data_IF_328949463816
#
_entry.id   IF_328949463816
#
_cell.length_a   1.000
_cell.length_b   1.000
_cell.length_c   1.000
_cell.angle_alpha   90.00
_cell.angle_beta   90.00
_cell.angle_gamma   90.00
#
_symmetry.space_group_name_H-M   'P 1'
#
loop_
_entity.id
_entity.type
_entity.pdbx_description
1 polymer ?
#
# COMPACT_ATOMS: atom_id res chain seq x y z
N UNK A 1 -2.69 5.97 -16.49
CA UNK A 1 -1.45 5.00 -15.77
C UNK A 1 -0.72 5.02 -14.82
N UNK A 2 -1.12 3.72 -14.12
CA UNK A 2 -0.87 3.57 -12.98
C UNK A 2 0.63 3.18 -12.81
N UNK A 3 1.63 3.47 -12.04
CA UNK A 3 2.67 3.36 -11.77
C UNK A 3 3.08 2.45 -10.53
N UNK A 4 3.31 1.03 -11.14
CA UNK A 4 3.02 -0.04 -9.92
C UNK A 4 4.83 -0.51 -9.28
N UNK A 5 5.47 -0.25 -8.01
CA UNK A 5 6.22 -0.93 -7.66
C UNK A 5 6.16 -1.55 -7.48
N UNK A 6 7.20 -2.72 -7.52
CA UNK A 6 7.16 -4.49 -6.51
C UNK A 6 8.83 -4.57 -5.50
N UNK A 7 7.93 -4.37 -4.31
CA UNK A 7 8.78 -4.30 -3.18
C UNK A 7 9.29 -5.75 -2.52
N UNK A 8 10.82 -5.99 -2.73
CA UNK A 8 11.04 -7.20 -1.94
C UNK A 8 12.27 -6.63 -0.86
N UNK A 9 12.73 -7.97 -0.28
CA UNK A 9 13.75 -7.37 1.05
C UNK A 9 14.69 -6.46 1.39
N UNK A 10 15.20 -5.58 0.30
CA UNK A 10 16.54 -4.91 0.35
C UNK A 10 15.94 -3.79 -0.09
N UNK A 11 16.83 -2.09 0.48
CA UNK A 11 16.08 -1.14 0.16
C UNK A 11 16.56 -1.11 -1.41
N UNK A 12 15.18 -1.09 -2.56
CA UNK A 12 15.37 -1.19 -3.99
C UNK A 12 15.00 0.42 -4.26
N UNK A 13 16.03 0.59 -5.09
CA UNK A 13 15.83 1.71 -5.74
C UNK A 13 14.45 1.65 -6.84
N UNK A 14 13.67 2.50 -7.57
CA UNK A 14 12.77 2.98 -7.65
C UNK A 14 13.41 3.72 -8.56
N UNK A 15 13.10 3.42 -9.87
CA UNK A 15 14.02 4.64 -11.51
C UNK A 15 12.36 5.19 -11.09
N UNK A 16 12.54 6.48 -11.94
CA UNK A 16 11.38 7.23 -12.18
C UNK A 16 12.07 8.40 -13.01
N UNK A 17 11.28 8.69 -14.32
CA UNK A 17 11.43 9.85 -15.02
C UNK A 17 10.04 10.82 -15.47
N UNK A 18 11.10 12.21 -14.86
CA UNK A 18 10.65 13.44 -14.75
C UNK A 18 10.54 13.48 -16.56
N UNK A 19 9.60 14.24 -16.68
CA UNK A 19 9.13 14.77 -18.23
C UNK A 19 8.76 16.41 -18.75
N UNK A 20 9.25 17.35 -19.01
CA UNK A 20 9.07 18.93 -18.57
C UNK A 20 8.99 19.48 -20.00
N UNK A 21 7.89 19.95 -20.64
CA UNK A 21 7.58 20.48 -21.94
C UNK A 21 7.26 22.00 -21.80
N UNK A 22 8.48 22.36 -22.50
CA UNK A 22 8.51 23.76 -22.37
C UNK A 22 8.49 24.70 -23.63
N UNK A 23 6.93 25.37 -24.23
CA UNK A 23 6.62 25.67 -25.25
C UNK A 23 7.70 27.15 -25.93
N UNK A 24 8.09 28.03 -24.67
CA UNK A 24 8.89 28.79 -25.08
C UNK A 24 10.20 28.91 -24.03
N UNK A 25 11.03 29.25 -23.93
CA UNK A 25 12.17 29.48 -22.90
C UNK A 25 11.64 30.21 -21.40
N UNK A 26 11.48 29.41 -20.73
CA UNK A 26 10.65 29.99 -19.54
C UNK A 26 11.60 30.30 -18.09
N UNK A 27 11.43 31.27 -17.71
CA UNK A 27 11.98 31.66 -16.27
C UNK A 27 11.67 30.83 -14.72
N UNK A 28 12.03 29.98 -14.61
CA UNK A 28 12.13 28.85 -13.20
C UNK A 28 12.48 29.54 -12.01
N UNK A 29 11.86 29.72 -11.18
CA UNK A 29 12.37 30.04 -9.50
C UNK A 29 12.53 29.07 -8.56
N UNK A 30 11.55 28.11 -8.92
CA UNK A 30 12.15 26.90 -7.76
C UNK A 30 11.63 25.42 -8.95
N UNK A 31 11.92 24.35 -8.68
CA UNK A 31 11.52 23.20 -8.67
C UNK A 31 11.76 21.99 -7.80
N UNK A 32 10.87 21.77 -6.69
CA UNK A 32 11.14 21.15 -5.92
C UNK A 32 9.58 19.50 -6.49
N UNK A 33 10.44 18.28 -5.66
CA UNK A 33 9.79 17.28 -5.92
C UNK A 33 9.82 16.15 -4.65
N UNK A 34 8.72 15.53 -3.90
CA UNK A 34 8.93 14.55 -3.58
C UNK A 34 8.14 13.04 -3.70
N UNK A 35 8.14 11.87 -3.20
CA UNK A 35 8.12 10.66 -3.11
C UNK A 35 7.40 10.75 -1.87
N UNK A 36 5.53 10.83 -2.02
CA UNK A 36 5.09 10.81 -0.74
C UNK A 36 4.37 9.64 -0.60
N UNK A 37 4.39 9.08 0.47
CA UNK A 37 3.38 8.00 1.27
C UNK A 37 2.55 8.47 2.43
N UNK A 38 1.40 8.41 2.22
CA UNK A 38 0.50 8.86 3.73
C UNK A 38 -0.47 7.49 3.83
N UNK A 39 -0.73 7.33 5.30
CA UNK A 39 -1.73 6.64 5.81
C UNK A 39 -3.57 7.85 5.90
N UNK A 40 -4.74 7.39 4.74
CA UNK A 40 -5.90 7.76 5.05
C UNK A 40 -6.63 6.63 5.83
N UNK A 41 -7.45 7.13 6.90
CA UNK A 41 -8.41 6.50 7.40
C UNK A 41 -9.54 7.85 7.85
N UNK A 42 -10.76 6.36 7.42
CA UNK A 42 -11.85 7.45 8.18
C UNK A 42 -13.13 6.51 8.40
N UNK A 43 -13.26 6.83 10.05
CA UNK A 43 -13.92 6.00 11.33
C UNK A 43 -14.99 6.91 11.72
N UNK A 44 -16.25 6.60 11.88
CA UNK A 44 -17.22 7.49 12.28
C UNK A 44 -16.98 8.76 11.95
N UNK A 45 -17.19 9.29 10.24
CA UNK A 45 -17.25 10.19 10.09
C UNK A 45 -15.94 11.36 10.05
N UNK A 46 -14.73 10.80 11.19
CA UNK A 46 -13.60 11.39 11.36
C UNK A 46 -12.45 11.11 10.06
N UNK A 47 -12.05 11.65 9.86
CA UNK A 47 -10.52 11.93 8.50
C UNK A 47 -9.54 11.59 9.03
N UNK A 48 -8.78 11.18 9.19
CA UNK A 48 -7.29 11.00 9.68
C UNK A 48 -5.93 10.64 8.80
N UNK A 49 -5.24 12.17 8.52
CA UNK A 49 -4.47 12.10 7.80
C UNK A 49 -2.50 11.30 8.27
N UNK A 50 -2.05 10.76 8.13
CA UNK A 50 -0.86 10.28 8.80
C UNK A 50 0.27 10.03 7.52
N UNK A 51 1.27 10.65 7.44
CA UNK A 51 2.53 10.65 6.53
C UNK A 51 3.26 9.07 6.80
N UNK A 52 3.38 8.31 6.09
CA UNK A 52 4.11 7.15 6.25
C UNK A 52 5.93 7.66 5.64
N UNK A 53 5.80 8.18 4.90
CA UNK A 53 7.07 8.36 3.88
C UNK A 53 7.66 9.48 3.43
N UNK A 54 8.02 10.55 3.46
CA UNK A 54 8.70 11.60 2.42
C UNK A 54 9.74 11.88 2.42
N UNK A 55 10.38 11.52 0.91
CA UNK A 55 11.49 11.51 0.28
C UNK A 55 12.01 12.47 -0.69
N UNK A 56 12.88 13.48 -0.64
CA UNK A 56 12.28 14.84 -1.15
C UNK A 56 13.64 14.38 -2.66
N UNK A 57 12.98 14.77 -3.84
CA UNK A 57 13.60 14.48 -5.21
C UNK A 57 14.89 15.68 -4.96
N UNK A 58 16.03 15.42 -5.47
CA UNK A 58 17.43 16.59 -5.69
C UNK A 58 17.01 16.82 -7.27
N UNK A 59 16.88 18.21 -7.82
CA UNK A 59 16.65 18.43 -8.99
C UNK A 59 17.86 19.43 -9.39
N UNK A 60 18.94 19.37 -8.48
CA UNK A 60 20.17 20.23 -8.43
C UNK A 60 20.37 20.25 -10.03
N UNK A 61 20.86 18.63 -10.62
CA UNK A 61 21.53 18.29 -12.01
C UNK A 61 20.96 19.25 -13.02
N UNK A 62 19.59 19.09 -12.69
CA UNK A 62 18.74 19.54 -13.88
C UNK A 62 18.31 21.28 -14.00
N UNK A 63 18.45 21.77 -12.38
CA UNK A 63 18.53 23.40 -12.37
C UNK A 63 20.36 23.93 -12.46
N UNK A 64 21.04 23.26 -12.73
CA UNK A 64 21.95 23.90 -13.21
C UNK A 64 22.88 23.46 -14.71
N UNK A 65 21.92 22.50 -15.29
CA UNK A 65 21.82 22.68 -17.11
C UNK A 65 21.02 24.00 -17.12
N UNK A 66 20.26 24.55 -16.50
CA UNK A 66 19.32 25.42 -17.02
C UNK A 66 19.75 26.91 -16.02
N UNK A 67 21.08 26.92 -15.03
CA UNK A 67 21.15 28.21 -14.66
C UNK A 67 21.92 29.02 -15.62
N UNK A 68 21.94 30.24 -15.65
CA UNK A 68 22.54 31.71 -16.40
C UNK A 68 23.49 31.99 -15.61
N UNK A 69 24.21 32.65 -16.47
CA UNK A 69 25.75 33.56 -15.30
C UNK A 69 25.40 34.45 -14.30
N UNK A 70 24.23 34.61 -14.47
CA UNK A 70 22.98 36.21 -13.47
C UNK A 70 22.46 35.12 -12.25
N UNK A 71 22.82 33.99 -12.16
CA UNK A 71 22.68 32.79 -11.32
C UNK A 71 20.90 32.54 -11.21
N UNK A 72 19.77 33.28 -12.28
CA UNK A 72 18.51 32.66 -12.56
C UNK A 72 18.60 31.72 -13.46
N UNK A 73 17.68 30.74 -12.78
CA UNK A 73 16.71 29.95 -13.85
C UNK A 73 16.27 29.57 -14.79
N UNK A 74 16.33 29.54 -16.60
CA UNK A 74 15.64 29.60 -17.37
C UNK A 74 16.07 28.24 -18.18
N UNK A 75 14.64 27.55 -18.04
CA UNK A 75 14.58 26.03 -18.82
C UNK A 75 14.52 26.76 -20.47
N UNK A 76 15.06 26.25 -21.42
CA UNK A 76 14.95 26.31 -23.14
C UNK A 76 13.34 25.82 -23.49
N UNK A 77 13.24 26.65 -24.44
CA UNK A 77 11.99 25.71 -24.86
C UNK A 77 12.43 23.99 -25.46
N UNK A 78 11.58 23.13 -25.34
CA UNK A 78 11.12 21.72 -25.89
C UNK A 78 11.17 21.16 -25.13
N UNK A 79 11.43 19.39 -25.36
CA UNK A 79 11.52 18.60 -24.41
C UNK A 79 12.61 18.26 -23.29
N UNK A 80 12.74 17.89 -22.00
CA UNK A 80 13.74 17.74 -20.93
C UNK A 80 13.40 16.81 -20.20
N UNK A 81 14.03 15.85 -20.24
CA UNK A 81 13.91 14.64 -18.95
C UNK A 81 15.19 14.59 -17.73
N UNK A 82 14.02 14.29 -17.01
CA UNK A 82 15.35 13.98 -15.47
C UNK A 82 15.47 12.02 -15.25
N UNK A 83 15.80 11.99 -15.14
CA UNK A 83 16.12 10.00 -15.00
C UNK A 83 16.34 10.58 -13.15
N UNK A 84 16.15 9.54 -12.52
CA UNK A 84 16.82 9.30 -11.38
C UNK A 84 15.75 8.41 -10.38
N UNK A 85 16.55 7.89 -9.40
CA UNK A 85 15.70 6.70 -8.61
C UNK A 85 15.56 6.93 -6.82
N UNK A 86 14.74 6.56 -6.60
CA UNK A 86 13.85 6.60 -5.03
C UNK A 86 14.79 5.82 -4.24
N UNK A 87 14.35 5.64 -3.21
CA UNK A 87 14.62 4.45 -2.36
C UNK A 87 13.60 4.74 -1.08
N UNK A 88 13.00 3.19 -1.75
CA UNK A 88 11.72 3.58 -0.09
C UNK A 88 11.99 1.99 0.88
N UNK A 89 11.98 2.23 2.00
CA UNK A 89 12.58 1.15 3.21
C UNK A 89 11.38 0.57 3.51
N UNK A 90 11.79 -0.55 4.40
CA UNK A 90 11.06 -1.55 4.74
C UNK A 90 9.88 -1.53 5.75
N UNK A 91 9.80 -0.15 5.83
CA UNK A 91 8.97 -0.08 6.96
C UNK A 91 7.72 0.63 6.17
N UNK A 92 7.87 0.83 5.28
CA UNK A 92 6.56 1.30 4.07
C UNK A 92 5.84 0.36 3.98
N UNK A 93 4.85 0.02 4.25
CA UNK A 93 3.39 -0.59 3.54
C UNK A 93 3.28 -1.13 2.04
N UNK A 94 3.08 -1.71 1.96
CA UNK A 94 2.19 -1.95 0.55
C UNK A 94 1.06 -0.99 0.34
N UNK A 95 0.40 -0.67 -1.22
CA UNK A 95 -0.36 0.18 -1.36
C UNK A 95 -1.56 -0.62 -0.92
N UNK A 96 -2.42 -0.10 -0.40
CA UNK A 96 -3.88 -0.77 0.28
C UNK A 96 -4.96 0.34 0.02
N UNK A 97 -6.15 -0.03 -0.41
CA UNK A 97 -7.45 0.79 -0.56
C UNK A 97 -8.73 -0.84 0.34
N UNK A 98 -9.68 0.30 1.16
CA UNK A 98 -10.43 -0.70 1.97
C UNK A 98 -11.16 0.25 1.96
N UNK A 99 -12.71 -0.12 2.60
CA UNK A 99 -13.66 0.92 2.36
C UNK A 99 -13.54 2.00 4.09
N UNK A 100 -12.78 1.69 5.01
CA UNK A 100 -12.65 2.85 6.09
C UNK A 100 -11.25 3.36 6.19
N UNK A 101 -9.98 3.01 5.13
CA UNK A 101 -8.78 3.25 5.00
C UNK A 101 -8.11 3.01 3.96
N UNK A 102 -6.93 3.90 3.45
CA UNK A 102 -6.49 3.73 2.18
C UNK A 102 -4.59 3.56 3.02
N UNK A 103 -3.82 3.12 1.70
CA UNK A 103 -2.47 3.77 1.56
C UNK A 103 -1.80 4.01 0.50
N UNK A 104 -1.59 4.97 0.23
CA UNK A 104 -1.53 5.96 -0.99
C UNK A 104 0.05 6.28 -0.99
N UNK A 105 0.90 5.89 -2.31
CA UNK A 105 1.68 6.42 -2.82
C UNK A 105 1.79 7.56 -3.37
N UNK A 106 2.56 8.24 -4.03
CA UNK A 106 2.56 9.42 -5.11
C UNK A 106 3.97 10.24 -5.52
N UNK A 107 3.88 10.25 -6.14
CA UNK A 107 5.26 11.83 -6.53
C UNK A 107 4.57 12.72 -6.77
N UNK A 108 4.88 13.82 -6.16
CA UNK A 108 4.62 15.18 -5.99
C UNK A 108 5.65 16.30 -6.71
N UNK A 109 5.36 16.75 -7.79
CA UNK A 109 6.55 17.65 -8.28
C UNK A 109 5.93 19.10 -7.85
N UNK A 110 6.09 19.67 -7.78
CA UNK A 110 6.07 21.82 -8.16
C UNK A 110 6.96 22.26 -8.82
N UNK A 111 6.68 22.82 -9.25
CA UNK A 111 7.39 24.06 -10.43
C UNK A 111 6.94 25.49 -10.22
N UNK A 112 7.53 26.50 -9.88
CA UNK A 112 7.31 27.85 -10.08
C UNK A 112 7.47 28.74 -11.16
N UNK A 113 7.36 29.14 -11.58
CA UNK A 113 7.42 30.17 -13.11
C UNK A 113 7.67 31.60 -12.79
N UNK A 114 8.53 32.39 -13.10
CA UNK A 114 8.41 33.53 -12.88
C UNK A 114 7.30 34.01 -13.98
N UNK A 115 6.32 34.94 -13.58
CA UNK A 115 5.56 35.51 -14.58
C UNK A 115 5.42 37.28 -14.38
N UNK A 116 4.49 37.80 -15.61
CA UNK A 116 4.57 39.45 -15.50
C UNK A 116 4.30 40.12 -14.16
N UNK A 117 3.24 39.38 -13.79
CA UNK A 117 2.42 39.99 -12.43
C UNK A 117 2.67 39.03 -11.11
N UNK A 118 4.42 38.27 -10.97
CA UNK A 118 4.36 37.29 -9.63
C UNK A 118 4.72 36.21 -10.25
N UNK A 119 4.43 35.02 -9.41
CA UNK A 119 4.46 33.73 -9.82
C UNK A 119 3.37 32.70 -9.89
N UNK A 120 3.87 32.47 -11.12
CA UNK A 120 3.06 30.70 -11.04
C UNK A 120 3.27 29.68 -11.00
N UNK A 121 2.92 29.10 -9.25
CA UNK A 121 3.03 27.57 -9.46
C UNK A 121 2.04 26.46 -10.08
N UNK A 122 2.60 25.10 -10.25
CA UNK A 122 2.10 24.16 -11.17
C UNK A 122 2.15 23.25 -9.72
N UNK A 123 1.25 22.21 -9.25
CA UNK A 123 1.69 21.15 -8.69
C UNK A 123 1.46 20.09 -9.65
N UNK A 124 1.79 18.67 -9.81
CA UNK A 124 1.14 17.38 -10.65
C UNK A 124 1.56 16.37 -9.70
N UNK A 125 0.60 15.88 -9.56
CA UNK A 125 0.72 14.80 -8.35
C UNK A 125 0.10 12.86 -9.58
N UNK A 126 1.31 12.41 -9.29
CA UNK A 126 1.17 10.96 -10.23
C UNK A 126 1.19 9.89 -8.79
N UNK A 127 -0.22 9.39 -8.75
CA UNK A 127 -0.37 8.11 -7.85
C UNK A 127 0.51 6.82 -8.22
N UNK A 128 0.96 6.02 -7.40
CA UNK A 128 2.01 4.90 -7.54
C UNK A 128 1.73 3.69 -6.61
N UNK A 129 1.39 2.44 -7.11
CA UNK A 129 0.85 1.31 -6.17
C UNK A 129 1.99 0.86 -6.08
N UNK A 130 2.37 0.71 -4.59
CA UNK A 130 3.63 -0.06 -3.99
C UNK A 130 2.83 -1.46 -3.53
N UNK A 131 3.57 -2.76 -3.82
CA UNK A 131 3.25 -4.05 -4.04
C UNK A 131 4.49 -4.38 -3.14
N UNK A 132 3.92 -4.89 -2.16
CA UNK A 132 4.47 -5.62 -1.29
C UNK A 132 5.19 -7.11 -1.85
N UNK A 133 6.37 -7.57 -1.70
CA UNK A 133 6.72 -8.53 -2.05
C UNK A 133 7.14 -9.08 -0.94
N UNK A 134 6.38 -10.86 -0.82
CA UNK A 134 6.48 -11.27 0.39
C UNK A 134 6.85 -12.45 0.33
N UNK A 135 8.78 -12.62 0.28
CA UNK A 135 9.73 -14.16 0.64
C UNK A 135 8.63 -14.59 1.81
N UNK A 136 8.72 -15.69 1.62
CA UNK A 136 8.05 -16.95 2.32
C UNK A 136 9.28 -18.20 2.81
N UNK A 137 10.17 -18.18 2.07
CA UNK A 137 11.15 -19.23 2.32
C UNK A 137 12.03 -18.71 3.57
N UNK A 138 12.21 -17.75 3.98
CA UNK A 138 12.88 -17.37 5.24
C UNK A 138 11.83 -17.65 6.97
N UNK A 139 10.83 -17.53 6.17
CA UNK A 139 9.57 -18.42 7.32
C UNK A 139 8.98 -19.90 7.50
N UNK A 140 10.05 -20.62 7.39
CA UNK A 140 9.85 -22.05 7.42
C UNK A 140 8.96 -22.86 8.04
N UNK A 141 8.72 -22.14 8.96
CA UNK A 141 7.69 -22.91 9.64
C UNK A 141 5.97 -22.70 9.32
N UNK A 142 5.49 -21.66 8.40
CA UNK A 142 4.58 -21.40 7.28
C UNK A 142 4.80 -22.41 6.46
N UNK A 143 5.74 -22.89 5.93
CA UNK A 143 5.93 -24.42 5.14
C UNK A 143 5.31 -25.47 5.69
N UNK A 144 5.38 -25.68 6.79
CA UNK A 144 4.59 -26.79 7.86
C UNK A 144 3.25 -27.06 7.81
N UNK A 145 2.70 -28.43 7.49
CA UNK A 145 1.36 -28.67 7.79
C UNK A 145 0.75 -27.85 8.88
N UNK A 146 -0.85 -27.69 8.81
CA UNK A 146 -1.21 -26.76 9.81
C UNK A 146 -2.67 -27.77 10.02
N UNK A 147 -2.82 -27.74 11.30
CA UNK A 147 -4.41 -29.00 12.14
C UNK A 147 -4.66 -27.72 12.88
N UNK A 148 -5.85 -27.13 12.46
CA UNK A 148 -6.82 -26.45 13.59
C UNK A 148 -7.89 -27.34 13.57
N UNK A 149 -8.16 -27.68 15.36
CA UNK A 149 -9.45 -28.04 15.72
C UNK A 149 -10.48 -26.95 16.43
N UNK A 150 -11.42 -27.42 16.01
CA UNK A 150 -12.60 -26.14 16.96
C UNK A 150 -13.80 -26.88 17.26
N UNK A 151 -13.98 -26.65 18.85
CA UNK A 151 -15.78 -27.28 18.40
C UNK A 151 -16.52 -25.95 18.90
N UNK A 152 -17.72 -26.12 17.97
CA UNK A 152 -18.75 -25.90 17.90
C UNK A 152 -19.90 -25.78 18.90
N UNK A 153 -20.58 -25.27 20.20
CA UNK A 153 -21.40 -25.68 20.56
C UNK A 153 -22.50 -24.13 20.25
N UNK A 154 -23.77 -24.58 20.03
CA UNK A 154 -24.88 -23.36 19.48
C UNK A 154 -25.85 -24.20 21.11
N UNK A 155 -26.20 -22.91 21.83
CA UNK A 155 -27.08 -23.32 22.51
C UNK A 155 -28.05 -22.02 21.82
N UNK A 156 -29.77 -22.46 22.07
CA UNK A 156 -30.88 -21.42 21.97
C UNK A 156 -31.83 -22.06 23.21
N UNK A 157 -32.23 -21.19 23.87
CA UNK A 157 -32.68 -21.28 24.95
C UNK A 157 -31.91 -22.56 26.14
N UNK A 158 -32.57 -23.39 27.36
CA UNK A 158 -31.72 -24.24 27.98
C UNK A 158 -31.40 -25.61 26.44
N UNK A 159 -31.92 -25.74 25.26
CA UNK A 159 -31.59 -26.69 24.64
C UNK A 159 -30.08 -26.39 23.75
N UNK A 160 -29.35 -27.41 23.55
CA UNK A 160 -28.64 -27.66 23.09
C UNK A 160 -29.16 -27.70 21.24
N UNK A 161 -28.64 -26.92 20.43
CA UNK A 161 -29.29 -26.85 19.07
C UNK A 161 -28.18 -27.59 17.83
N UNK A 162 -26.67 -27.37 18.43
CA UNK A 162 -25.60 -27.86 18.08
C UNK A 162 -24.51 -28.51 18.45
N UNK A 163 -23.70 -29.52 18.06
CA UNK A 163 -22.67 -29.79 18.90
C UNK A 163 -21.80 -30.22 18.10
N UNK A 164 -20.03 -29.94 17.30
CA UNK A 164 -19.97 -30.43 16.59
C UNK A 164 -18.51 -30.00 16.21
N UNK A 165 -17.29 -30.87 16.18
CA UNK A 165 -16.00 -30.87 16.28
C UNK A 165 -15.86 -30.39 14.95
N UNK A 166 -14.98 -29.57 14.23
CA UNK A 166 -14.40 -29.49 13.26
C UNK A 166 -13.18 -29.35 12.72
N UNK A 167 -12.16 -29.90 11.83
CA UNK A 167 -11.34 -30.49 11.84
C UNK A 167 -10.75 -30.08 10.38
N UNK A 168 -9.64 -28.81 10.69
CA UNK A 168 -9.11 -28.48 9.41
C UNK A 168 -7.91 -29.10 9.24
N UNK A 169 -7.00 -29.41 8.37
CA UNK A 169 -5.97 -29.71 7.76
C UNK A 169 -5.61 -28.81 6.67
N UNK A 170 -4.52 -28.14 6.37
CA UNK A 170 -3.96 -27.65 5.94
C UNK A 170 -2.19 -28.06 5.40
N UNK A 171 -1.77 -28.24 3.86
CA UNK A 171 -0.60 -28.59 3.47
C UNK A 171 0.90 -27.76 3.92
N UNK A 172 -0.01 -26.02 4.56
CA UNK A 172 0.94 -25.44 4.72
C UNK A 172 0.35 -24.38 5.28
N UNK A 173 0.93 -23.19 6.18
CA UNK A 173 0.19 -21.90 7.13
C UNK A 173 0.57 -20.77 6.05
N UNK A 174 1.03 -20.70 4.95
CA UNK A 174 1.03 -19.43 4.23
C UNK A 174 0.88 -19.69 2.53
N UNK A 175 0.49 -18.91 1.57
CA UNK A 175 0.27 -19.28 0.65
C UNK A 175 0.56 -17.87 -0.30
N UNK A 176 0.73 -18.23 -1.87
CA UNK A 176 1.18 -16.71 -2.02
C UNK A 176 -0.10 -16.53 -3.38
N UNK A 177 -0.37 -15.26 -3.53
CA UNK A 177 -1.50 -14.85 -4.48
C UNK A 177 -1.77 -15.89 -5.99
N UNK A 178 -2.43 -16.29 -6.18
CA UNK A 178 -3.08 -17.33 -6.96
C UNK A 178 -3.06 -18.49 -7.07
N UNK A 179 -2.28 -19.05 -5.52
CA UNK A 179 -2.21 -20.72 -5.67
C UNK A 179 -2.85 -21.12 -4.77
N UNK A 180 -3.43 -22.45 -5.79
CA UNK A 180 -4.65 -23.04 -4.66
C UNK A 180 -4.21 -23.51 -3.61
N UNK A 181 -5.33 -23.34 -2.54
CA UNK A 181 -5.18 -24.07 -1.19
C UNK A 181 -6.01 -25.25 -1.39
N UNK A 182 -5.53 -26.43 -0.67
CA UNK A 182 -6.15 -27.48 -0.96
C UNK A 182 -6.28 -27.88 0.93
N UNK A 183 -7.80 -28.04 1.16
CA UNK A 183 -8.10 -28.28 2.17
C UNK A 183 -8.69 -29.31 2.76
N UNK A 184 -8.24 -30.07 3.60
CA UNK A 184 -8.79 -31.39 4.12
C UNK A 184 -9.80 -30.99 5.21
N UNK A 185 -11.13 -30.91 5.47
CA UNK A 185 -11.92 -30.65 6.34
C UNK A 185 -12.57 -32.15 6.74
N UNK A 186 -12.80 -31.99 8.23
CA UNK A 186 -13.97 -33.20 9.09
C UNK A 186 -14.42 -32.59 9.53
N UNK A 187 -15.76 -32.81 9.88
CA UNK A 187 -17.09 -32.20 10.59
C UNK A 187 -17.67 -33.70 11.55
N UNK A 188 -17.07 -34.10 13.08
CA UNK A 188 -17.94 -34.49 13.35
C UNK A 188 -19.09 -34.10 14.39
N UNK A 189 -20.22 -34.92 14.10
CA UNK A 189 -21.66 -33.82 14.60
C UNK A 189 -21.47 -35.08 15.52
N UNK A 190 -21.75 -34.35 16.51
CA UNK A 190 -21.68 -34.93 18.61
C UNK A 190 -23.10 -34.81 19.48
N UNK A 191 -23.52 -34.42 17.99
CA UNK A 191 -25.52 -34.13 18.67
C UNK A 191 -26.27 -35.51 18.68
N UNK A 192 -26.64 -35.62 19.69
CA UNK A 192 -26.96 -37.16 19.14
C UNK A 192 -28.43 -37.24 18.29
N UNK A 193 -29.32 -35.62 18.17
CA UNK A 193 -30.82 -35.53 17.42
C UNK A 193 -30.93 -34.91 15.91
N UNK A 194 -29.43 -34.12 16.32
CA UNK A 194 -30.09 -32.93 15.32
C UNK A 194 -28.69 -33.00 13.96
N UNK A 195 -29.18 -33.33 12.99
CA UNK A 195 -28.29 -33.20 11.39
C UNK A 195 -27.72 -32.38 11.16
N UNK A 196 -26.28 -32.47 11.06
CA UNK A 196 -26.12 -30.76 10.28
C UNK A 196 -25.92 -30.94 8.71
N UNK A 197 -26.96 -29.83 8.07
CA UNK A 197 -27.44 -29.92 6.81
C UNK A 197 -25.84 -29.91 5.72
N UNK A 198 -25.44 -29.01 6.09
CA UNK A 198 -24.28 -28.51 5.25
C UNK A 198 -22.68 -27.74 6.25
N UNK A 199 -21.56 -28.13 5.36
CA UNK A 199 -20.86 -27.48 5.90
C UNK A 199 -20.42 -26.38 4.98
N UNK A 200 -19.74 -25.60 5.12
CA UNK A 200 -18.94 -24.09 4.28
C UNK A 200 -17.57 -23.76 4.23
N UNK A 201 -16.98 -23.72 3.26
CA UNK A 201 -15.66 -23.30 3.61
C UNK A 201 -15.43 -22.04 3.20
N UNK A 202 -14.56 -21.33 3.45
CA UNK A 202 -14.59 -19.47 2.95
C UNK A 202 -13.43 -19.01 3.27
N UNK A 203 -12.56 -18.30 2.39
CA UNK A 203 -11.23 -17.39 2.68
C UNK A 203 -11.74 -15.76 3.22
N UNK A 204 -11.52 -15.69 4.21
CA UNK A 204 -11.93 -14.30 4.74
C UNK A 204 -10.87 -13.47 4.67
N UNK A 205 -11.05 -12.48 4.09
CA UNK A 205 -10.12 -11.47 4.53
C UNK A 205 -10.46 -10.17 5.94
N UNK A 206 -9.40 -10.39 6.89
CA UNK A 206 -10.46 -9.68 8.21
C UNK A 206 -9.21 -8.18 8.16
N UNK A 207 -9.67 -7.34 7.60
CA UNK A 207 -8.95 -5.61 7.94
C UNK A 207 -9.51 -5.17 9.40
N UNK A 208 -7.93 -4.43 9.94
CA UNK A 208 -8.39 -3.89 11.16
C UNK A 208 -8.02 -2.17 10.62
N UNK A 209 -8.82 -1.16 11.07
CA UNK A 209 -8.01 -0.08 10.78
C UNK A 209 -8.14 0.71 12.23
N UNK A 210 -6.94 1.44 12.05
CA UNK A 210 -6.44 2.11 13.18
C UNK A 210 -6.62 3.49 13.62
N UNK A 211 -7.21 4.39 14.34
CA UNK A 211 -7.15 5.80 14.54
C UNK A 211 -7.11 6.12 16.00
N UNK A 212 -6.43 7.45 15.66
CA UNK A 212 -6.27 7.89 17.56
C UNK A 212 -6.71 7.53 18.40
N UNK A 213 -8.36 7.34 18.11
CA UNK A 213 -8.98 7.61 18.93
C UNK A 213 -9.96 6.07 19.96
N UNK A 214 -9.25 5.04 19.26
CA UNK A 214 -9.57 3.45 19.09
C UNK A 214 -7.91 3.00 20.08
N UNK A 215 -7.17 3.22 20.55
CA UNK A 215 -6.13 3.08 21.24
C UNK A 215 -7.13 2.58 22.77
N UNK A 216 -7.83 3.38 23.18
CA UNK A 216 -8.66 2.09 24.38
C UNK A 216 -8.80 0.95 24.33
N UNK A 217 -8.47 0.07 23.37
CA UNK A 217 -8.61 -1.17 23.30
C UNK A 217 -7.61 -1.77 22.79
N UNK A 218 -6.21 -1.85 23.37
CA UNK A 218 -5.24 -3.01 23.05
C UNK A 218 -5.25 -3.66 24.25
#
# INVERSE_FOLDING_TARGET
LCLSILKPRRFQTFPFRLELDFIQNTHITSLSGAFEGKWRTSVSGQVEVRPITTVHIDFNDLLQQWRQPSGKFRAPAGHHYFDSQIVIGEECPGSFSGKNGYAEYGFVIKIRLAGRFGHTELTETRPVHVIPVVDLTPFVQHLLPVTRCKTFRKKVFCINKANANVVIRLEKAAFVQGESIAIDGEIINEHQSNVLKAGLVELIMSTRYICKKNDKTL
#
